data_IF_105921860492
#
_entry.id   IF_105921860492
#
_cell.length_a   1.000
_cell.length_b   1.000
_cell.length_c   1.000
_cell.angle_alpha   90.00
_cell.angle_beta   90.00
_cell.angle_gamma   90.00
#
_symmetry.space_group_name_H-M   'P 1'
#
loop_
_entity.id
_entity.type
_entity.pdbx_description
1 polymer ?
#
# COMPACT_ATOMS: atom_id res chain seq x y z
N UNK A 1 -21.21 -7.81 -7.64
CA UNK A 1 -20.88 -6.00 -6.85
C UNK A 1 -20.32 -5.89 -5.77
N UNK A 2 -19.25 -5.76 -6.26
CA UNK A 2 -18.03 -5.53 -5.55
C UNK A 2 -17.39 -4.21 -5.50
N UNK A 3 -17.44 -3.62 -4.06
CA UNK A 3 -16.85 -2.16 -4.46
C UNK A 3 -15.39 -2.19 -5.21
N UNK A 4 -14.71 -1.71 -5.56
CA UNK A 4 -13.59 -1.31 -6.26
C UNK A 4 -13.47 0.40 -5.90
N UNK A 5 -13.21 0.81 -4.71
CA UNK A 5 -13.16 2.23 -4.55
C UNK A 5 -11.61 2.55 -4.61
N UNK A 6 -11.44 3.02 -5.68
CA UNK A 6 -9.68 4.23 -6.04
C UNK A 6 -10.09 5.26 -5.78
N UNK A 7 -9.02 5.73 -5.07
CA UNK A 7 -8.58 6.95 -4.59
C UNK A 7 -7.26 7.54 -5.85
N UNK A 8 -7.38 8.38 -6.43
CA UNK A 8 -6.73 8.55 -7.29
C UNK A 8 -6.12 10.23 -6.70
N UNK A 9 -4.84 10.62 -6.23
CA UNK A 9 -4.24 12.25 -5.75
C UNK A 9 -3.27 12.33 -6.98
N UNK A 10 -2.96 13.82 -7.80
CA UNK A 10 -2.05 14.03 -8.79
C UNK A 10 -1.43 15.36 -7.68
N UNK A 11 -0.02 15.36 -8.08
CA UNK A 11 0.69 15.97 -7.49
C UNK A 11 1.92 16.80 -8.46
N UNK A 12 3.18 17.49 -8.00
CA UNK A 12 3.68 18.27 -8.72
C UNK A 12 4.12 17.16 -10.17
N UNK A 13 4.24 15.80 -9.82
CA UNK A 13 4.85 14.91 -11.05
C UNK A 13 4.41 13.73 -10.94
N UNK A 14 2.89 13.51 -10.85
CA UNK A 14 2.78 12.28 -10.85
C UNK A 14 1.43 12.16 -10.30
N UNK A 15 1.32 10.57 -10.53
CA UNK A 15 -0.83 9.77 -10.05
C UNK A 15 -0.52 9.12 -8.87
N UNK A 16 -0.63 8.77 -7.79
CA UNK A 16 -1.20 7.70 -7.04
C UNK A 16 -2.24 7.08 -6.81
N UNK A 17 -2.41 6.11 -7.13
CA UNK A 17 -3.73 5.50 -7.27
C UNK A 17 -4.02 4.24 -6.16
N UNK A 18 -5.00 4.19 -5.49
CA UNK A 18 -5.32 3.33 -4.23
C UNK A 18 -6.48 2.55 -4.68
N UNK A 19 -6.19 1.14 -4.67
CA UNK A 19 -7.69 0.47 -5.01
C UNK A 19 -8.16 -0.51 -4.04
N UNK A 20 -9.07 -0.61 -3.69
CA UNK A 20 -9.69 -1.46 -2.32
C UNK A 20 -10.50 -2.41 -3.23
N UNK A 21 -10.32 -3.89 -3.54
CA UNK A 21 -10.51 -5.08 -3.99
C UNK A 21 -10.83 -6.32 -2.90
N UNK A 22 -11.41 -7.01 -3.87
CA UNK A 22 -11.95 -8.36 -3.30
C UNK A 22 -11.11 -9.49 -2.58
N UNK A 23 -11.88 -10.54 -2.19
CA UNK A 23 -10.47 -11.89 -2.08
C UNK A 23 -10.19 -12.06 -3.43
N UNK A 24 -11.10 -12.58 -4.46
CA UNK A 24 -11.36 -13.01 -5.46
C UNK A 24 -10.80 -12.00 -6.70
N UNK A 25 -10.85 -10.89 -7.07
CA UNK A 25 -10.21 -10.14 -7.75
C UNK A 25 -9.11 -9.71 -7.44
N UNK A 26 -8.10 -9.99 -6.11
CA UNK A 26 -6.93 -9.94 -5.49
C UNK A 26 -6.12 -11.04 -5.87
N UNK A 27 -6.81 -12.01 -5.76
CA UNK A 27 -6.60 -13.82 -6.31
C UNK A 27 -6.13 -13.52 -7.60
N UNK A 28 -6.89 -13.13 -8.71
CA UNK A 28 -6.94 -12.78 -9.97
C UNK A 28 -5.81 -11.94 -10.59
N UNK A 29 -5.64 -10.54 -9.61
CA UNK A 29 -4.25 -9.95 -10.01
C UNK A 29 -3.29 -10.52 -9.43
N UNK A 30 -3.14 -10.98 -8.34
CA UNK A 30 -1.77 -12.08 -7.83
C UNK A 30 -1.53 -12.68 -9.13
N UNK A 31 -2.88 -13.75 -9.75
CA UNK A 31 -2.15 -15.03 -10.65
C UNK A 31 -1.42 -14.12 -11.83
N UNK A 32 -2.22 -13.10 -12.33
CA UNK A 32 -2.04 -12.59 -13.54
C UNK A 32 -0.83 -12.32 -13.63
N UNK A 33 -0.63 -11.15 -13.04
CA UNK A 33 0.18 -9.93 -13.34
C UNK A 33 1.62 -10.26 -11.81
N UNK A 34 1.16 -10.41 -11.01
CA UNK A 34 2.75 -10.90 -10.17
C UNK A 34 3.17 -12.26 -10.46
N UNK A 35 2.17 -13.01 -10.60
CA UNK A 35 2.71 -14.78 -11.21
C UNK A 35 2.60 -16.01 -10.03
N UNK A 36 1.97 -15.01 -9.15
CA UNK A 36 2.11 -15.89 -7.76
C UNK A 36 0.39 -16.66 -7.34
N UNK A 37 0.42 -18.15 -6.92
CA UNK A 37 -1.02 -18.29 -6.50
C UNK A 37 -1.15 -18.36 -5.24
N UNK A 38 -2.68 -18.00 -4.87
CA UNK A 38 -3.50 -17.05 -3.74
C UNK A 38 -3.32 -16.25 -3.51
N UNK A 39 -4.11 -15.68 -2.02
CA UNK A 39 -4.58 -14.45 -1.45
C UNK A 39 -3.24 -13.68 -1.08
N UNK A 40 -2.85 -12.50 -1.67
CA UNK A 40 -1.79 -11.43 -0.43
C UNK A 40 -2.83 -10.71 -0.01
N UNK A 41 -2.42 -9.57 0.89
CA UNK A 41 -2.95 -8.30 1.57
C UNK A 41 -2.45 -7.13 0.42
N UNK A 42 -1.73 -6.84 -0.23
CA UNK A 42 -1.58 -5.59 -1.26
C UNK A 42 -0.23 -6.30 -1.83
N UNK A 43 -0.90 -5.67 -3.14
CA UNK A 43 0.07 -5.69 -3.97
C UNK A 43 0.40 -4.18 -4.96
N UNK A 44 1.65 -3.66 -5.21
CA UNK A 44 1.78 -2.27 -5.80
C UNK A 44 2.89 -2.64 -7.00
N UNK A 45 1.85 -1.50 -7.71
CA UNK A 45 2.37 -1.71 -9.15
C UNK A 45 3.21 -0.66 -9.25
N UNK A 46 4.57 0.10 -10.09
CA UNK A 46 5.28 1.27 -10.19
C UNK A 46 5.19 1.20 -11.97
N UNK A 47 4.89 2.26 -12.60
CA UNK A 47 4.67 2.21 -14.14
C UNK A 47 5.48 2.84 -14.61
N UNK A 48 6.46 3.43 -13.75
CA UNK A 48 7.67 4.06 -14.10
C UNK A 48 9.13 3.51 -14.74
N UNK A 49 9.14 3.88 -16.17
CA UNK A 49 9.99 3.00 -16.96
C UNK A 49 11.40 3.33 -16.68
N UNK A 50 11.82 4.04 -15.11
CA UNK A 50 13.70 3.78 -14.78
C UNK A 50 13.33 3.34 -13.42
N UNK A 51 12.08 2.40 -12.99
CA UNK A 51 12.54 1.67 -11.78
C UNK A 51 11.90 1.90 -10.83
N UNK A 52 11.93 1.16 -10.01
CA UNK A 52 11.45 1.78 -8.25
C UNK A 52 12.86 2.74 -7.72
N UNK A 53 12.07 3.90 -7.15
CA UNK A 53 13.37 5.17 -6.32
C UNK A 53 12.35 6.67 -6.66
N UNK A 54 12.52 7.26 -5.60
CA UNK A 54 12.32 8.54 -5.77
C UNK A 54 12.94 9.16 -7.02
N UNK A 55 12.68 9.98 -7.45
CA UNK A 55 13.44 10.94 -8.75
C UNK A 55 14.65 11.30 -7.59
N UNK A 56 16.15 10.68 -8.56
CA UNK A 56 17.43 11.02 -7.99
C UNK A 56 18.01 12.31 -8.42
N UNK A 57 17.85 13.00 -9.19
CA UNK A 57 18.42 13.80 -9.82
C UNK A 57 17.30 15.12 -9.85
N UNK A 58 18.09 16.45 -9.32
CA UNK A 58 17.27 17.30 -9.90
C UNK A 58 17.17 17.90 -11.41
N UNK A 59 15.98 17.32 -11.99
CA UNK A 59 16.12 16.89 -13.29
C UNK A 59 15.11 15.75 -13.80
N UNK A 60 14.96 14.78 -13.05
CA UNK A 60 14.12 13.92 -13.20
C UNK A 60 12.55 14.37 -12.98
N UNK A 61 12.25 14.45 -14.13
CA UNK A 61 10.83 14.84 -14.62
C UNK A 61 9.88 13.51 -14.81
N UNK A 62 10.39 12.11 -14.84
CA UNK A 62 9.81 10.68 -14.57
C UNK A 62 8.32 10.70 -13.67
N UNK A 63 6.94 11.40 -14.58
CA UNK A 63 6.34 11.39 -13.49
C UNK A 63 6.01 9.86 -12.47
N UNK A 64 5.35 10.26 -11.35
CA UNK A 64 5.40 9.18 -10.58
C UNK A 64 4.00 8.36 -10.85
N UNK A 65 4.21 7.13 -11.49
CA UNK A 65 2.97 6.87 -11.23
C UNK A 65 2.99 5.27 -10.76
N UNK A 66 2.30 5.30 -9.81
CA UNK A 66 2.06 4.24 -8.58
C UNK A 66 0.49 3.81 -8.10
N UNK A 67 0.20 2.17 -8.54
CA UNK A 67 -1.05 1.70 -8.19
C UNK A 67 -0.72 0.64 -6.80
N UNK A 68 -1.46 0.86 -5.93
CA UNK A 68 -1.39 0.45 -4.75
C UNK A 68 -2.86 -0.17 -4.48
N UNK A 69 -2.91 -1.84 -4.82
CA UNK A 69 -3.66 -2.57 -4.26
C UNK A 69 -4.53 -3.20 -3.26
N UNK A 70 -5.19 -3.06 -2.37
CA UNK A 70 -5.75 -3.65 -1.13
C UNK A 70 -6.58 -4.50 -0.89
N UNK A 71 -6.46 -5.38 -0.20
CA UNK A 71 -8.27 -6.56 0.21
C UNK A 71 -8.60 -5.96 1.49
N UNK A 72 -9.45 -5.47 1.79
CA UNK A 72 -9.86 -5.18 3.10
C UNK A 72 -10.04 -6.29 3.70
N UNK A 73 -10.67 -7.96 3.46
CA UNK A 73 -10.79 -8.40 4.09
C UNK A 73 -9.80 -9.15 4.70
N UNK A 74 -8.35 -9.65 4.14
CA UNK A 74 -7.34 -9.92 4.46
C UNK A 74 -6.43 -9.14 5.44
N UNK A 75 -6.54 -7.98 5.17
CA UNK A 75 -6.26 -6.73 6.10
C UNK A 75 -7.07 -6.82 7.35
N UNK A 76 -8.36 -7.10 7.43
CA UNK A 76 -9.20 -7.43 9.02
C UNK A 76 -8.67 -8.96 9.50
N UNK A 77 -8.49 -9.95 8.86
CA UNK A 77 -7.71 -10.84 9.37
C UNK A 77 -6.31 -10.66 10.06
N UNK A 78 -5.28 -10.04 9.27
CA UNK A 78 -4.24 -10.00 9.68
C UNK A 78 -4.19 -8.90 11.01
N UNK A 79 -5.28 -7.96 10.95
CA UNK A 79 -4.92 -7.15 12.57
C UNK A 79 -5.56 -7.50 13.55
N UNK A 80 -6.89 -8.19 12.97
CA UNK A 80 -7.03 -9.38 14.15
C UNK A 80 -6.43 -10.44 14.95
N UNK A 81 -5.65 -10.92 13.97
CA UNK A 81 -4.36 -11.78 14.46
C UNK A 81 -3.18 -11.12 15.19
N UNK A 82 -3.02 -9.68 14.56
CA UNK A 82 -1.82 -9.32 15.51
C UNK A 82 -2.32 -8.06 16.57
N UNK A 83 -3.92 -8.37 16.92
CA UNK A 83 -4.42 -7.57 17.78
C UNK A 83 -4.25 -5.71 17.28
N UNK A 84 -4.19 -5.62 16.38
CA UNK A 84 -4.41 -4.29 15.67
C UNK A 84 -5.59 -3.98 15.42
N UNK A 85 -6.04 -2.28 15.38
CA UNK A 85 -6.96 -1.96 14.49
C UNK A 85 -6.85 -2.14 13.25
N UNK A 86 -7.99 -2.39 12.66
CA UNK A 86 -8.30 -2.43 11.37
C UNK A 86 -7.81 -1.53 10.52
N UNK A 87 -7.67 -0.40 10.63
CA UNK A 87 -7.58 1.08 10.23
C UNK A 87 -5.97 1.19 10.70
N UNK A 88 -5.28 0.99 11.23
CA UNK A 88 -3.39 1.06 11.25
C UNK A 88 -2.75 -0.44 10.31
N UNK A 89 -3.71 -1.41 9.98
CA UNK A 89 -3.08 -2.33 9.35
C UNK A 89 -3.39 -1.68 8.02
N UNK A 90 -4.50 -1.66 7.58
CA UNK A 90 -4.86 -0.81 5.95
C UNK A 90 -3.40 0.59 5.68
N UNK A 91 -3.34 1.21 6.78
CA UNK A 91 -2.08 2.63 6.83
C UNK A 91 -0.72 1.53 6.68
N UNK A 92 -0.47 0.53 7.50
CA UNK A 92 0.78 -0.55 7.37
C UNK A 92 0.89 -0.54 5.48
N UNK A 93 0.00 -1.06 4.99
CA UNK A 93 -0.07 -1.65 3.87
C UNK A 93 0.33 -0.43 2.54
N UNK A 94 -0.16 1.02 2.91
CA UNK A 94 -0.44 2.09 2.19
C UNK A 94 0.74 2.53 2.54
N UNK A 95 1.56 2.81 3.78
CA UNK A 95 2.91 3.01 3.82
C UNK A 95 4.31 2.14 3.27
N UNK A 96 3.55 0.82 3.36
CA UNK A 96 4.81 0.07 3.03
C UNK A 96 4.69 0.24 1.91
N UNK A 97 3.88 -0.17 0.80
CA UNK A 97 3.57 0.19 -0.89
C UNK A 97 4.38 1.60 -0.89
N UNK A 98 3.89 2.31 -0.73
CA UNK A 98 4.54 3.64 -1.23
C UNK A 98 6.21 3.71 -0.54
N UNK A 99 6.41 3.13 0.32
CA UNK A 99 7.70 2.73 0.60
C UNK A 99 9.36 2.27 -0.44
N UNK A 100 8.35 1.14 -0.75
CA UNK A 100 8.69 0.47 -2.24
C UNK A 100 9.06 1.24 -3.57
N UNK A 101 7.50 1.72 -3.82
CA UNK A 101 7.77 3.44 -4.94
C UNK A 101 9.07 3.89 -4.42
N UNK A 102 9.06 4.42 -3.31
CA UNK A 102 10.49 5.19 -3.05
C UNK A 102 11.88 4.58 -3.10
N UNK A 103 11.88 3.23 -3.15
CA UNK A 103 12.88 2.73 -3.86
C UNK A 103 13.57 1.59 -2.84
N UNK A 104 12.64 2.01 -1.56
CA UNK A 104 13.03 0.84 -0.22
C UNK A 104 12.79 -0.65 -0.44
N UNK A 105 13.15 -1.51 -0.06
CA UNK A 105 13.43 -2.78 -0.14
C UNK A 105 13.43 -3.41 0.99
N UNK A 106 12.88 -4.90 1.41
CA UNK A 106 12.63 -5.56 2.79
C UNK A 106 13.32 -7.34 2.39
N UNK A 107 13.34 -7.64 0.90
CA UNK A 107 14.05 -8.92 1.09
C UNK A 107 15.29 -9.33 1.66
N UNK A 108 15.96 -8.74 2.91
CA UNK A 108 16.93 -8.81 3.24
C UNK A 108 16.96 -8.42 4.56
N UNK A 109 17.03 -9.30 5.39
CA UNK A 109 16.93 -9.27 7.17
C UNK A 109 17.42 -7.73 7.63
N UNK A 110 18.58 -7.26 7.05
CA UNK A 110 18.79 -5.83 7.27
C UNK A 110 18.17 -4.62 7.07
N UNK A 111 17.78 -4.68 5.57
CA UNK A 111 17.17 -4.07 4.91
C UNK A 111 15.35 -4.09 4.95
N UNK A 112 15.38 -4.92 5.94
CA UNK A 112 13.34 -4.67 6.42
C UNK A 112 13.73 -4.51 7.47
N UNK A 113 14.38 -4.30 8.31
CA UNK A 113 14.63 -3.91 9.49
C UNK A 113 15.17 -2.20 9.24
N UNK A 114 15.63 -1.66 8.23
CA UNK A 114 15.44 -0.07 8.23
C UNK A 114 14.00 0.29 7.98
N UNK A 115 13.41 -0.63 6.65
CA UNK A 115 12.21 -0.36 6.46
C UNK A 115 10.94 -0.47 7.69
N UNK A 116 10.82 -1.26 8.27
CA UNK A 116 10.51 -1.38 9.69
C UNK A 116 10.32 -0.32 10.67
N UNK A 117 11.58 0.22 10.36
CA UNK A 117 11.52 1.41 11.51
C UNK A 117 11.36 2.59 10.76
N UNK A 118 10.98 2.47 9.35
CA UNK A 118 10.64 4.29 8.41
C UNK A 118 9.05 3.98 8.63
N UNK A 119 8.66 2.00 8.40
CA UNK A 119 7.17 1.90 8.25
C UNK A 119 6.39 2.75 9.70
N UNK A 120 7.39 2.49 11.04
CA UNK A 120 6.34 2.69 12.24
C UNK A 120 6.74 4.46 12.49
N UNK A 121 7.91 5.30 11.91
CA UNK A 121 8.13 6.16 12.06
C UNK A 121 7.21 7.05 11.22
N UNK A 122 6.99 6.93 10.03
CA UNK A 122 5.40 7.75 9.06
C UNK A 122 4.61 7.02 9.66
N UNK A 123 4.01 5.97 10.33
CA UNK A 123 2.60 5.87 10.58
C UNK A 123 2.57 6.91 11.97
N UNK A 124 3.37 6.81 12.52
CA UNK A 124 3.41 7.54 13.63
C UNK A 124 3.34 9.58 13.33
N UNK A 125 3.78 9.79 12.60
CA UNK A 125 3.49 11.12 12.30
C UNK A 125 2.31 11.38 11.46
N UNK A 126 2.16 10.26 10.56
CA UNK A 126 1.00 10.45 9.95
C UNK A 126 -1.03 10.17 10.98
N UNK A 127 -0.52 9.93 12.76
CA UNK A 127 -1.53 9.51 13.28
C UNK A 127 -1.40 10.91 13.87
N UNK A 128 -0.62 12.27 14.12
CA UNK A 128 -0.89 13.32 14.34
C UNK A 128 -1.35 14.41 13.91
N UNK A 129 -1.65 13.67 12.23
CA UNK A 129 -2.65 14.89 11.90
C UNK A 129 -3.93 13.93 11.26
N UNK A 130 -4.03 12.64 11.21
CA UNK A 130 -5.31 11.84 10.87
C UNK A 130 -5.69 10.83 11.94
N UNK A 131 -6.98 10.45 12.21
CA UNK A 131 -7.98 9.76 13.08
C UNK A 131 -8.06 8.74 11.74
N UNK A 132 -6.86 7.81 11.86
CA UNK A 132 -6.93 6.74 10.75
C UNK A 132 -8.76 5.91 10.98
N UNK A 133 -9.31 5.54 12.31
CA UNK A 133 -10.60 4.93 12.57
C UNK A 133 -11.46 5.62 11.69
N UNK A 134 -11.10 6.96 11.38
CA UNK A 134 -12.57 7.67 10.72
C UNK A 134 -11.89 7.42 9.37
N UNK A 135 -10.64 7.69 9.06
CA UNK A 135 -10.57 7.23 7.66
C UNK A 135 -10.68 6.28 6.51
N UNK A 136 -10.53 5.07 7.78
CA UNK A 136 -11.23 3.92 7.47
C UNK A 136 -11.47 2.96 8.67
N UNK A 137 -12.99 3.12 8.63
CA UNK A 137 -13.95 2.62 9.58
C UNK A 137 -13.98 1.62 9.48
N UNK A 138 -13.84 0.61 10.72
CA UNK A 138 -14.36 -1.08 10.88
C UNK A 138 -15.60 -0.86 10.99
N UNK A 139 -16.30 -0.53 9.58
CA UNK A 139 -17.69 -0.48 8.89
C UNK A 139 -17.65 -2.18 8.62
N UNK A 140 -18.09 -3.29 9.82
CA UNK A 140 -18.69 -4.17 9.29
C UNK A 140 -20.20 -3.69 9.06
N UNK A 141 -20.85 -3.84 7.61
CA UNK A 141 -22.10 -4.09 7.37
C UNK A 141 -22.18 -5.41 7.89
N UNK A 142 -22.82 -5.50 8.71
CA UNK A 142 -23.78 -6.93 8.80
C UNK A 142 -24.61 -7.10 8.08
#
# INVERSE_FOLDING_TARGET
>A
MEAAAVITGSGIAGTLSVSFVSETEMEEINRTYVGHEGLTDVICFDYRESGCGLPKEEGDTDPVEVEIIVCPSVARREAAKRGLPYSKEVVLYLVHGLLHAAGEDDLKPGLKRIMRRRELKTINELAEHFDFAKVFPDAVRS
#
